data_IF_962839650749
#
_entry.id   IF_962839650749
#
_cell.length_a   1.000
_cell.length_b   1.000
_cell.length_c   1.000
_cell.angle_alpha   90.00
_cell.angle_beta   90.00
_cell.angle_gamma   90.00
#
_symmetry.space_group_name_H-M   'P 1'
#
loop_
_entity.id
_entity.type
_entity.pdbx_description
1 polymer ?
#
# COMPACT_ATOMS: atom_id res chain seq x y z
N UNK A 1 -26.53 9.32 -8.79
CA UNK A 1 -26.27 9.17 -10.23
C UNK A 1 -25.39 7.34 -10.07
N UNK A 2 -25.75 6.94 -11.29
CA UNK A 2 -25.02 5.55 -11.04
C UNK A 2 -23.92 5.98 -12.13
N UNK A 3 -22.39 5.82 -11.40
CA UNK A 3 -21.52 5.02 -11.92
C UNK A 3 -21.30 3.97 -12.44
N UNK A 4 -21.13 3.52 -13.70
CA UNK A 4 -20.88 2.37 -14.40
C UNK A 4 -19.87 1.33 -13.63
N UNK A 5 -20.54 0.03 -13.97
CA UNK A 5 -19.78 -0.71 -13.10
C UNK A 5 -18.58 -1.20 -14.36
N UNK A 6 -17.77 -0.57 -14.70
CA UNK A 6 -16.46 -0.96 -15.32
C UNK A 6 -15.66 -1.69 -14.15
N UNK A 7 -16.00 -3.07 -14.92
CA UNK A 7 -15.26 -4.58 -14.58
C UNK A 7 -14.11 -4.07 -14.06
N UNK A 8 -13.77 -3.56 -12.82
CA UNK A 8 -12.22 -3.48 -12.36
C UNK A 8 -11.37 -5.17 -12.48
N UNK A 9 -10.20 -5.11 -12.99
CA UNK A 9 -9.33 -6.33 -13.61
C UNK A 9 -8.54 -5.92 -12.28
N UNK A 10 -8.58 -6.66 -11.62
CA UNK A 10 -8.05 -6.91 -10.90
C UNK A 10 -6.96 -7.54 -10.53
N UNK A 11 -5.26 -7.64 -10.43
CA UNK A 11 -4.44 -8.42 -10.45
C UNK A 11 -4.17 -9.75 -8.92
N UNK A 12 -3.44 -9.74 -8.75
CA UNK A 12 -2.56 -11.06 -7.37
C UNK A 12 -1.80 -9.66 -7.04
N UNK A 13 -1.49 -9.86 -5.28
CA UNK A 13 0.11 -9.35 -5.27
C UNK A 13 0.38 -10.45 -4.43
N UNK A 14 2.24 -11.28 -4.46
CA UNK A 14 2.24 -12.15 -3.21
C UNK A 14 2.47 -10.94 -1.79
N UNK A 15 2.48 -11.82 -1.08
CA UNK A 15 2.97 -11.43 0.24
C UNK A 15 4.46 -12.08 0.31
N UNK A 16 5.18 -11.02 1.16
CA UNK A 16 6.37 -11.70 2.09
C UNK A 16 5.56 -11.89 3.40
N UNK A 17 5.88 -13.04 3.57
CA UNK A 17 5.00 -13.11 4.69
C UNK A 17 6.13 -12.91 6.25
N UNK A 18 7.40 -13.33 5.76
CA UNK A 18 8.37 -13.19 6.55
C UNK A 18 8.25 -11.48 7.30
N UNK A 19 8.20 -10.51 6.95
CA UNK A 19 8.56 -9.10 6.85
C UNK A 19 6.82 -8.50 7.42
N UNK A 20 5.89 -9.22 7.20
CA UNK A 20 4.50 -8.79 7.02
C UNK A 20 3.95 -9.88 8.51
N UNK A 21 4.95 -10.22 9.29
CA UNK A 21 4.83 -11.32 10.44
C UNK A 21 5.84 -10.32 11.37
N UNK A 22 6.95 -10.21 11.21
CA UNK A 22 7.42 -9.12 11.66
C UNK A 22 6.92 -7.93 12.18
N UNK A 23 6.54 -7.29 11.25
CA UNK A 23 5.83 -5.77 11.57
C UNK A 23 4.18 -6.06 12.34
N UNK A 24 3.98 -7.39 12.20
CA UNK A 24 2.45 -7.50 12.79
C UNK A 24 1.70 -7.22 11.93
N UNK A 25 1.45 -7.15 10.83
CA UNK A 25 0.40 -6.97 9.41
C UNK A 25 -0.57 -8.22 9.38
N UNK A 26 -1.51 -7.74 9.23
CA UNK A 26 -2.71 -8.23 8.62
C UNK A 26 -2.90 -8.28 6.96
N UNK A 27 -3.42 -9.73 6.13
CA UNK A 27 -2.74 -9.42 4.62
C UNK A 27 -3.88 -8.21 4.41
N UNK A 28 -4.66 -7.45 4.94
CA UNK A 28 -5.07 -6.42 4.35
C UNK A 28 -4.30 -5.06 4.88
N UNK A 29 -3.43 -4.95 5.64
CA UNK A 29 -2.65 -4.25 6.21
C UNK A 29 -1.46 -4.19 5.27
N UNK A 30 -1.14 -5.39 4.91
CA UNK A 30 0.11 -5.54 3.26
C UNK A 30 -0.74 -5.23 2.18
N UNK A 31 -1.69 -5.96 1.49
CA UNK A 31 -2.01 -5.37 0.25
C UNK A 31 -2.52 -3.98 0.37
N UNK A 32 -2.92 -3.40 1.55
CA UNK A 32 -3.02 -1.76 1.15
C UNK A 32 -1.95 -0.96 1.09
N UNK A 33 -0.77 -1.31 1.64
CA UNK A 33 0.30 -0.71 2.01
C UNK A 33 0.90 -0.77 0.18
N UNK A 34 1.42 -2.48 -0.02
CA UNK A 34 1.44 -2.62 -1.71
C UNK A 34 0.63 -1.74 -2.71
N UNK A 35 -0.81 -1.50 -2.29
CA UNK A 35 -1.68 -0.90 -3.36
C UNK A 35 -0.88 0.86 -3.08
N UNK A 36 -0.35 1.39 -1.99
CA UNK A 36 0.01 2.96 -1.88
C UNK A 36 1.61 2.69 -2.50
N UNK A 37 2.09 1.69 -2.63
CA UNK A 37 3.68 1.31 -3.11
C UNK A 37 3.75 1.44 -4.69
N UNK A 38 2.56 0.52 -5.08
CA UNK A 38 2.37 0.69 -6.80
C UNK A 38 1.92 1.61 -7.11
N UNK A 39 0.77 2.50 -6.39
CA UNK A 39 0.12 3.64 -6.72
C UNK A 39 1.00 5.08 -6.45
N UNK A 40 1.51 5.11 -5.53
CA UNK A 40 2.52 6.17 -5.67
C UNK A 40 3.70 6.32 -6.42
N UNK A 41 4.15 4.66 -6.81
CA UNK A 41 5.30 4.84 -8.00
C UNK A 41 4.55 4.88 -9.57
N UNK A 42 3.73 5.04 -9.82
CA UNK A 42 2.86 4.97 -11.28
C UNK A 42 3.37 5.96 -12.10
N UNK A 43 4.33 5.73 -13.24
CA UNK A 43 5.07 6.55 -13.60
C UNK A 43 3.81 7.64 -14.70
N UNK A 44 2.74 7.35 -14.67
CA UNK A 44 1.92 8.16 -15.32
C UNK A 44 0.97 9.03 -14.32
N UNK A 45 1.34 8.87 -13.12
CA UNK A 45 0.76 9.33 -11.98
C UNK A 45 0.70 11.27 -12.29
N UNK A 46 -0.35 11.89 -11.80
CA UNK A 46 -0.32 13.04 -12.12
C UNK A 46 0.11 14.01 -10.59
N UNK A 47 0.36 13.10 -9.38
CA UNK A 47 1.58 13.37 -8.44
C UNK A 47 2.77 12.39 -8.58
N UNK A 48 3.83 12.37 -9.55
CA UNK A 48 4.43 11.43 -9.09
C UNK A 48 5.42 11.07 -7.53
N UNK A 49 5.58 10.05 -7.07
CA UNK A 49 6.03 9.98 -6.04
C UNK A 49 4.72 10.14 -4.80
N UNK A 50 3.29 10.23 -4.94
CA UNK A 50 2.47 9.80 -3.94
C UNK A 50 1.28 9.45 -4.67
N UNK A 51 0.42 8.72 -3.76
CA UNK A 51 -0.37 7.80 -3.37
C UNK A 51 -1.58 8.86 -3.34
N UNK A 52 -2.33 9.37 -4.58
CA UNK A 52 -3.18 10.75 -4.33
C UNK A 52 -4.43 10.32 -4.00
N UNK A 53 -5.24 8.53 -4.65
CA UNK A 53 -6.25 7.72 -4.58
C UNK A 53 -6.69 8.20 -2.68
N UNK A 54 -8.02 8.22 -2.83
CA UNK A 54 -8.71 8.44 -1.68
C UNK A 54 -8.37 7.58 -0.62
N UNK A 55 -8.97 7.26 0.28
CA UNK A 55 -8.83 6.33 1.37
C UNK A 55 -10.42 5.18 0.66
N UNK A 56 -11.58 5.89 0.44
CA UNK A 56 -12.69 5.06 -0.37
C UNK A 56 -12.38 4.06 -1.61
N UNK A 57 -11.43 5.08 -2.32
CA UNK A 57 -11.32 4.47 -3.68
C UNK A 57 -10.46 3.18 -3.41
N UNK A 58 -9.21 3.45 -2.32
CA UNK A 58 -8.35 2.32 -1.87
C UNK A 58 -9.53 1.01 -1.25
N UNK A 59 -10.56 1.33 -0.54
CA UNK A 59 -11.46 0.71 -0.04
C UNK A 59 -11.92 -0.63 -0.79
N UNK A 60 -12.27 0.15 -1.73
CA UNK A 60 -13.32 -0.41 -2.90
C UNK A 60 -12.48 -1.19 -3.66
N UNK A 61 -11.17 -0.70 -3.85
CA UNK A 61 -10.30 -2.21 -4.39
C UNK A 61 -10.35 -3.28 -3.47
N UNK A 62 -10.10 -3.53 -2.50
CA UNK A 62 -10.03 -4.50 -1.62
C UNK A 62 -11.21 -5.05 -0.62
N UNK A 63 -12.31 -4.31 -1.19
CA UNK A 63 -13.43 -4.99 -0.47
C UNK A 63 -13.69 -4.34 1.03
N UNK A 64 -13.15 -3.42 1.56
CA UNK A 64 -13.24 -3.23 2.91
C UNK A 64 -13.67 -1.51 3.02
N UNK A 65 -14.11 -0.90 4.03
CA UNK A 65 -15.03 0.09 4.24
C UNK A 65 -13.64 1.13 4.36
N UNK A 66 -13.94 2.45 4.17
CA UNK A 66 -13.35 4.03 4.03
C UNK A 66 -12.43 3.81 5.51
N UNK A 67 -12.84 3.21 6.53
CA UNK A 67 -12.73 3.64 7.87
C UNK A 67 -11.43 2.61 8.10
N UNK A 68 -12.12 1.16 7.42
CA UNK A 68 -10.93 -0.09 7.82
C UNK A 68 -9.53 0.42 7.01
N UNK A 69 -9.67 1.17 6.03
CA UNK A 69 -8.64 1.05 5.23
C UNK A 69 -7.68 2.65 6.09
N UNK A 70 -8.63 3.93 6.91
CA UNK A 70 -8.21 4.78 7.34
C UNK A 70 -7.29 4.13 9.05
N UNK A 71 -7.82 3.45 9.82
CA UNK A 71 -7.23 2.37 10.57
C UNK A 71 -5.70 1.66 10.30
N UNK A 72 -5.88 1.34 9.09
CA UNK A 72 -4.63 0.39 8.77
C UNK A 72 -4.01 1.54 8.47
N UNK A 73 -4.11 2.47 7.32
CA UNK A 73 -3.32 3.90 6.98
C UNK A 73 -2.25 4.27 8.55
N UNK A 74 -3.19 4.45 9.35
CA UNK A 74 -2.50 4.88 10.78
C UNK A 74 -1.71 4.05 11.48
N UNK A 75 -2.00 2.83 11.46
CA UNK A 75 -1.18 1.60 11.75
C UNK A 75 0.47 1.51 11.05
N UNK A 76 0.50 1.79 9.85
CA UNK A 76 1.19 1.79 8.57
C UNK A 76 2.33 3.30 9.06
N UNK A 77 1.72 3.84 9.52
CA UNK A 77 2.33 4.98 9.60
C UNK A 77 3.01 5.36 11.07
N UNK A 78 2.49 4.28 12.24
CA UNK A 78 2.93 4.14 13.65
C UNK A 78 4.15 3.43 13.30
N UNK A 79 4.27 2.23 12.38
CA UNK A 79 4.77 1.77 12.24
C UNK A 79 6.64 2.02 10.84
N UNK A 80 6.20 3.03 10.73
CA UNK A 80 7.23 4.13 9.86
C UNK A 80 6.73 3.47 8.40
N UNK A 81 6.42 3.09 7.96
CA UNK A 81 5.84 2.12 6.76
C UNK A 81 5.33 2.67 5.67
N UNK A 82 4.43 3.21 6.03
CA UNK A 82 4.04 4.77 5.20
C UNK A 82 3.68 5.79 6.01
N UNK A 83 4.31 7.08 4.92
CA UNK A 83 4.08 8.46 5.11
C UNK A 83 2.98 9.31 5.21
N UNK A 84 2.65 10.51 5.36
CA UNK A 84 2.12 11.61 4.59
C UNK A 84 2.47 12.64 4.87
N UNK A 85 1.93 13.20 3.89
CA UNK A 85 2.29 14.42 3.60
C UNK A 85 1.63 15.75 4.08
N UNK A 86 2.10 16.89 4.97
CA UNK A 86 1.64 17.15 5.71
C UNK A 86 0.35 18.45 5.12
N UNK A 87 0.43 18.88 3.98
CA UNK A 87 -0.80 19.20 3.21
C UNK A 87 -1.46 18.95 2.59
N UNK A 88 -1.37 17.90 1.48
CA UNK A 88 -2.03 17.35 0.37
C UNK A 88 -3.01 16.27 1.23
N UNK A 89 -2.38 15.97 2.20
CA UNK A 89 -2.64 14.21 2.76
C UNK A 89 -2.44 13.36 1.90
N UNK A 90 -1.74 13.55 0.97
CA UNK A 90 -1.41 11.83 -0.01
C UNK A 90 0.17 11.31 1.16
N UNK A 91 -0.35 9.87 0.52
CA UNK A 91 0.03 8.94 1.17
C UNK A 91 1.08 8.30 0.14
N UNK A 92 2.16 7.59 0.87
CA UNK A 92 3.40 6.52 0.27
C UNK A 92 4.31 5.89 1.04
N UNK A 93 4.34 4.74 0.89
CA UNK A 93 5.48 3.97 1.35
C UNK A 93 6.69 4.59 1.74
N UNK A 94 7.59 4.36 3.03
CA UNK A 94 8.70 4.23 3.47
C UNK A 94 9.74 3.89 2.44
N UNK A 95 11.33 4.15 2.51
CA UNK A 95 12.21 3.47 2.56
C UNK A 95 12.35 2.00 2.72
N UNK A 96 12.02 2.09 4.15
CA UNK A 96 11.64 0.74 5.16
C UNK A 96 10.62 0.02 4.57
N UNK A 97 9.96 0.54 3.82
CA UNK A 97 9.07 -0.80 3.30
C UNK A 97 9.58 -1.37 1.81
N UNK A 98 10.32 -0.14 1.21
CA UNK A 98 11.45 -1.05 0.16
C UNK A 98 12.43 -1.73 0.07
N UNK A 99 13.08 -1.70 1.83
CA UNK A 99 13.97 -2.66 2.49
C UNK A 99 13.29 -3.85 2.96
N UNK A 100 12.53 -3.65 3.48
CA UNK A 100 11.86 -5.09 4.23
C UNK A 100 11.04 -6.00 3.24
N UNK A 101 10.17 -5.54 2.82
CA UNK A 101 9.05 -6.00 1.76
C UNK A 101 9.71 -6.01 0.17
N UNK A 102 9.97 -4.59 -0.45
CA UNK A 102 9.79 -5.03 -2.27
C UNK A 102 11.13 -5.54 -2.31
N UNK A 103 12.47 -5.41 -1.57
CA UNK A 103 13.66 -5.99 -2.04
C UNK A 103 13.88 -7.63 -1.07
N UNK A 104 12.49 -7.75 -1.01
CA UNK A 104 13.03 -9.28 0.13
C UNK A 104 13.44 -10.53 -0.53
N UNK A 105 13.16 -10.70 -1.43
CA UNK A 105 13.51 -12.24 -2.46
C UNK A 105 15.15 -11.87 -2.97
N UNK A 106 15.37 -10.31 -3.15
CA UNK A 106 16.59 -10.34 -3.62
C UNK A 106 17.71 -10.11 -2.52
N UNK A 107 17.39 -10.03 -0.71
CA UNK A 107 18.16 -10.47 0.52
C UNK A 107 18.15 -11.43 0.79
N UNK A 108 17.45 -12.38 0.46
CA UNK A 108 17.38 -13.91 0.63
C UNK A 108 18.78 -14.67 -0.26
N UNK A 109 18.61 -14.45 -1.26
CA UNK A 109 19.51 -14.72 -2.41
C UNK A 109 21.15 -14.61 -2.30
N UNK A 110 21.32 -13.45 -1.32
CA UNK A 110 22.53 -13.13 -1.28
C UNK A 110 23.09 -14.00 0.50
N UNK A 111 22.29 -14.66 1.08
CA UNK A 111 22.62 -15.68 1.81
C UNK A 111 23.17 -16.83 0.98
N UNK A 112 23.76 -17.14 0.15
CA UNK A 112 25.27 -17.86 -0.14
C UNK A 112 25.95 -18.33 -0.14
#
# INVERSE_FOLDING_TARGET
MNSKNEKVKLGFTTIQHDPRIKFNLSNNDYCIADAIYNLSNNPSSICPGWCYASREKIGIFFGVSRQSVITIVKKLVKSNLVEIHNETKYIRTTQLWYDEFVTFQMKKSNRV
#
